data_IF_696200015730
#
_entry.id   IF_696200015730
#
_cell.length_a   1.000
_cell.length_b   1.000
_cell.length_c   1.000
_cell.angle_alpha   90.00
_cell.angle_beta   90.00
_cell.angle_gamma   90.00
#
_symmetry.space_group_name_H-M   'P 1'
#
loop_
_entity.id
_entity.type
_entity.pdbx_description
1 polymer ?
#
# COMPACT_ATOMS: atom_id res chain seq x y z
N UNK A 1 0.58 -0.93 -21.30
CA UNK A 1 0.78 -1.50 -19.84
C UNK A 1 1.70 -0.44 -18.93
N UNK A 2 0.95 0.09 -17.38
CA UNK A 2 1.29 1.14 -16.47
C UNK A 2 2.82 1.12 -16.47
N UNK A 3 3.29 -0.16 -16.08
CA UNK A 3 4.75 -0.51 -15.93
C UNK A 3 5.54 0.47 -16.88
N UNK A 4 5.31 -0.04 -18.20
CA UNK A 4 6.23 0.65 -19.12
C UNK A 4 5.97 2.34 -19.42
N UNK A 5 4.77 2.21 -19.22
CA UNK A 5 4.13 4.42 -19.26
C UNK A 5 5.30 5.13 -17.96
N UNK A 6 5.36 3.93 -17.09
CA UNK A 6 5.74 4.70 -15.97
C UNK A 6 7.78 4.15 -16.14
N UNK A 7 8.34 3.63 -17.20
CA UNK A 7 9.51 2.97 -16.41
C UNK A 7 9.79 2.19 -15.94
N UNK A 8 9.31 1.43 -15.39
CA UNK A 8 9.51 0.78 -13.88
C UNK A 8 9.44 -0.53 -14.35
N UNK A 9 10.19 -1.69 -13.17
CA UNK A 9 10.55 -2.77 -13.51
C UNK A 9 9.82 -3.57 -12.28
N UNK A 10 9.42 -5.00 -12.48
CA UNK A 10 8.85 -6.11 -11.60
C UNK A 10 10.16 -5.42 -10.63
N UNK A 11 9.50 -5.61 -9.35
CA UNK A 11 10.22 -5.87 -8.06
C UNK A 11 11.15 -4.63 -7.84
N UNK A 12 11.72 -3.58 -8.64
CA UNK A 12 11.90 -2.38 -8.78
C UNK A 12 11.42 -1.22 -8.24
N UNK A 13 10.26 -1.13 -7.51
CA UNK A 13 9.18 0.01 -6.87
C UNK A 13 8.59 -0.37 -6.15
N UNK A 14 8.32 0.20 -4.94
CA UNK A 14 7.53 0.44 -3.66
C UNK A 14 6.08 1.14 -4.74
N UNK A 15 5.02 0.31 -4.00
CA UNK A 15 4.03 1.28 -3.94
C UNK A 15 2.94 1.62 -2.94
N UNK A 16 2.92 2.53 -2.96
CA UNK A 16 2.17 3.37 -1.70
C UNK A 16 0.78 3.70 -2.06
N UNK A 17 -0.04 4.40 -1.20
CA UNK A 17 -1.51 4.85 -1.06
C UNK A 17 -1.29 4.70 0.55
N UNK A 18 -2.30 6.30 0.85
CA UNK A 18 -2.18 6.69 1.98
C UNK A 18 -2.84 8.10 1.94
N UNK A 19 -4.44 8.03 2.94
CA UNK A 19 -5.66 8.98 2.51
C UNK A 19 -6.45 8.45 3.68
N UNK A 20 -5.95 7.67 4.41
CA UNK A 20 -7.65 7.61 5.66
C UNK A 20 -7.21 8.99 6.76
N UNK A 21 -8.18 9.19 7.42
CA UNK A 21 -8.71 11.15 7.21
C UNK A 21 -7.43 10.79 8.97
N UNK A 22 -7.17 10.25 9.38
CA UNK A 22 -6.61 9.53 10.92
C UNK A 22 -4.95 9.77 10.59
N UNK A 23 -4.87 9.69 9.51
CA UNK A 23 -3.05 9.88 8.55
C UNK A 23 -2.99 11.14 8.25
N UNK A 24 -3.67 11.73 7.37
CA UNK A 24 -3.66 12.49 6.19
C UNK A 24 -4.43 13.93 6.91
N UNK A 25 -5.24 14.36 8.16
CA UNK A 25 -5.88 15.21 8.73
C UNK A 25 -5.21 16.08 9.21
N UNK A 26 -4.19 16.23 10.15
CA UNK A 26 -2.90 16.78 10.64
C UNK A 26 -1.76 16.61 10.28
N UNK A 27 -1.35 17.81 10.37
CA UNK A 27 -0.22 18.42 9.71
C UNK A 27 1.38 17.81 10.37
N UNK A 28 0.65 17.58 11.45
CA UNK A 28 2.17 16.30 12.37
C UNK A 28 1.96 15.40 11.69
N UNK A 29 1.20 14.40 11.34
CA UNK A 29 0.84 13.16 11.46
C UNK A 29 1.78 12.89 9.77
N UNK A 30 1.11 14.05 9.13
CA UNK A 30 1.12 13.87 7.50
C UNK A 30 2.50 14.29 7.30
N UNK A 31 3.29 15.59 7.72
CA UNK A 31 4.68 15.68 8.01
C UNK A 31 5.30 14.49 8.48
N UNK A 32 5.49 13.69 9.15
CA UNK A 32 5.68 12.37 9.68
C UNK A 32 5.78 11.24 9.08
N UNK A 33 5.07 11.22 8.10
CA UNK A 33 4.62 10.56 7.07
C UNK A 33 5.09 10.31 6.15
N UNK A 34 6.11 11.45 5.85
CA UNK A 34 6.84 12.03 4.90
C UNK A 34 7.89 11.26 5.49
N UNK A 35 8.44 11.88 6.43
CA UNK A 35 10.00 11.12 7.07
C UNK A 35 9.77 10.44 7.13
N UNK A 36 8.28 9.07 7.57
CA UNK A 36 8.27 7.53 7.51
C UNK A 36 8.87 6.94 5.89
N UNK A 37 8.25 7.71 4.29
CA UNK A 37 8.20 7.54 3.50
C UNK A 37 9.65 7.73 2.91
N UNK A 38 9.86 8.53 3.01
CA UNK A 38 12.01 8.89 3.10
C UNK A 38 12.55 8.23 3.39
N UNK A 39 12.57 7.24 4.96
CA UNK A 39 13.31 5.88 5.15
C UNK A 39 12.98 4.52 4.72
N UNK A 40 11.48 4.56 3.89
CA UNK A 40 11.38 3.76 3.70
C UNK A 40 12.03 3.24 1.69
N UNK A 41 12.05 4.39 1.60
CA UNK A 41 12.86 4.72 -0.21
C UNK A 41 14.22 4.45 0.34
N UNK A 42 14.74 4.55 1.37
CA UNK A 42 16.33 4.58 1.74
C UNK A 42 16.73 3.10 2.19
N UNK A 43 15.44 2.45 2.98
CA UNK A 43 15.73 1.20 3.44
C UNK A 43 15.71 0.17 2.46
N UNK A 44 15.30 0.13 1.65
CA UNK A 44 14.68 -0.78 0.45
C UNK A 44 15.66 0.09 -1.04
N UNK A 45 16.21 1.11 -0.66
CA UNK A 45 16.67 1.62 -2.02
C UNK A 45 16.23 1.69 -3.58
N UNK A 46 14.69 1.87 -3.16
CA UNK A 46 13.98 1.60 -4.59
C UNK A 46 12.74 3.15 -4.67
N UNK A 47 12.95 3.15 -5.03
CA UNK A 47 11.24 4.41 -5.62
C UNK A 47 10.01 3.81 -5.21
N UNK A 48 9.63 5.03 -4.59
CA UNK A 48 8.18 4.85 -4.09
C UNK A 48 7.10 5.20 -5.30
N UNK A 49 6.23 4.63 -5.79
CA UNK A 49 5.43 5.54 -6.68
C UNK A 49 4.09 5.42 -5.73
N UNK A 50 3.71 6.84 -5.53
CA UNK A 50 2.38 7.35 -5.03
C UNK A 50 1.22 7.86 -5.99
N UNK A 51 0.37 6.99 -6.85
CA UNK A 51 -0.95 7.39 -7.31
C UNK A 51 -1.66 8.67 -6.13
N UNK A 52 -1.50 9.91 -6.32
CA UNK A 52 -2.07 10.52 -4.50
C UNK A 52 -3.05 10.67 -5.15
N UNK A 53 -3.83 10.22 -3.69
CA UNK A 53 -5.40 10.55 -2.99
C UNK A 53 -5.22 11.89 -3.55
N UNK A 54 -6.83 12.32 -3.49
CA UNK A 54 -7.06 14.07 -4.19
C UNK A 54 -7.27 14.52 -2.39
N UNK A 55 -7.49 13.67 -1.32
CA UNK A 55 -7.48 14.06 -0.17
C UNK A 55 -5.83 14.70 0.31
N UNK A 56 -4.97 13.63 0.24
CA UNK A 56 -3.54 13.77 0.65
C UNK A 56 -2.79 14.64 -0.30
N UNK A 57 -3.11 14.95 -1.58
CA UNK A 57 -2.69 15.89 -2.10
C UNK A 57 -3.29 17.65 -2.14
N UNK A 58 -4.67 17.76 -1.03
CA UNK A 58 -5.73 18.60 -0.97
C UNK A 58 -4.59 19.48 0.57
N UNK A 59 -4.42 18.04 1.26
CA UNK A 59 -4.00 18.70 2.69
C UNK A 59 -2.06 18.70 2.52
N UNK A 60 -1.51 17.94 1.68
CA UNK A 60 -0.42 18.90 1.56
C UNK A 60 -0.37 20.09 1.18
N UNK A 61 -1.64 20.67 0.33
CA UNK A 61 -1.27 22.03 -0.03
C UNK A 61 -1.49 23.01 1.15
N UNK A 62 -2.83 22.45 1.70
CA UNK A 62 -3.51 23.04 2.95
C UNK A 62 -2.30 23.05 4.09
N UNK A 63 -1.30 21.88 4.42
CA UNK A 63 -0.37 22.09 5.39
C UNK A 63 1.19 22.97 4.97
N UNK A 64 1.12 23.24 3.66
CA UNK A 64 2.26 23.89 3.42
C UNK A 64 3.43 22.90 3.44
N UNK A 65 3.12 21.44 2.89
CA UNK A 65 4.07 20.45 2.48
C UNK A 65 4.40 19.93 1.15
N UNK A 66 3.51 20.67 0.62
CA UNK A 66 4.02 20.32 -0.73
C UNK A 66 5.27 20.44 -1.57
N UNK A 67 6.61 21.17 -1.14
CA UNK A 67 7.56 21.70 -1.73
C UNK A 67 8.44 20.54 -1.16
N UNK A 68 8.05 19.84 0.47
CA UNK A 68 8.83 18.99 0.93
C UNK A 68 8.43 18.06 0.61
N UNK A 69 7.39 17.28 0.00
CA UNK A 69 7.02 15.73 -0.81
C UNK A 69 7.80 16.38 -2.44
N UNK A 70 7.89 17.03 -2.76
CA UNK A 70 8.50 17.66 -3.91
C UNK A 70 10.09 17.25 -3.95
N UNK A 71 10.60 17.36 -2.66
CA UNK A 71 12.18 17.27 -2.30
C UNK A 71 12.33 15.90 -1.84
N UNK A 72 11.52 15.00 -1.97
CA UNK A 72 11.85 13.54 -1.83
C UNK A 72 11.46 12.78 -3.04
N UNK A 73 12.79 13.14 -4.20
CA UNK A 73 13.45 12.41 -5.42
C UNK A 73 12.83 11.03 -5.28
N UNK A 74 12.89 10.11 -4.32
CA UNK A 74 12.01 8.90 -4.01
C UNK A 74 10.70 8.59 -4.20
N UNK A 75 10.24 9.92 -4.04
CA UNK A 75 8.62 9.66 -3.87
C UNK A 75 8.09 10.43 -5.42
N UNK A 76 7.54 9.59 -6.36
CA UNK A 76 7.24 9.58 -7.13
C UNK A 76 5.49 10.06 -7.25
N UNK A 77 4.95 10.90 -7.12
CA UNK A 77 3.61 11.20 -7.02
C UNK A 77 3.21 11.15 -8.71
N UNK A 78 2.10 10.09 -8.79
CA UNK A 78 1.27 10.44 -10.24
C UNK A 78 -0.19 10.50 -9.56
N UNK A 79 -1.10 11.17 -11.20
CA UNK A 79 -2.16 10.92 -10.71
C UNK A 79 -3.01 9.64 -10.40
N UNK A 80 -3.78 9.83 -9.49
CA UNK A 80 -5.05 8.24 -9.39
C UNK A 80 -4.89 7.78 -10.71
N UNK A 81 -4.44 5.92 -10.44
CA UNK A 81 -4.99 5.47 -11.86
C UNK A 81 -6.03 5.06 -11.94
N UNK A 82 -6.38 4.03 -12.73
CA UNK A 82 -7.62 3.30 -13.05
C UNK A 82 -7.53 2.01 -11.99
N UNK A 83 -8.68 1.16 -11.54
CA UNK A 83 -8.10 0.36 -10.87
C UNK A 83 -7.52 -0.70 -11.79
N UNK A 84 -7.97 -1.17 -12.65
CA UNK A 84 -6.48 -2.33 -13.70
C UNK A 84 -5.16 -2.09 -13.57
N UNK A 85 -4.91 -0.28 -14.18
CA UNK A 85 -3.68 -0.13 -13.59
C UNK A 85 -2.87 -0.32 -12.16
N UNK A 86 -3.66 0.40 -11.01
CA UNK A 86 -3.15 -0.30 -9.98
C UNK A 86 -2.75 -1.83 -10.15
N UNK A 87 -4.03 -2.36 -9.90
CA UNK A 87 -3.52 -4.10 -10.12
C UNK A 87 -2.34 -4.61 -10.30
N UNK A 88 -1.75 -3.89 -11.52
CA UNK A 88 -0.18 -4.27 -12.06
C UNK A 88 0.67 -3.64 -11.33
N UNK A 89 -0.19 -2.20 -11.12
CA UNK A 89 1.31 -1.95 -10.05
C UNK A 89 2.26 -2.83 -8.75
N UNK A 90 0.55 -3.00 -7.98
CA UNK A 90 0.59 -4.03 -6.87
C UNK A 90 1.23 -5.05 -7.24
N UNK A 91 0.69 -5.90 -8.29
CA UNK A 91 1.48 -7.30 -8.65
C UNK A 91 2.82 -7.46 -8.51
N UNK A 92 3.23 -6.28 -9.05
CA UNK A 92 4.58 -5.58 -10.12
C UNK A 92 5.69 -5.54 -8.63
N UNK A 93 4.70 -4.81 -7.39
CA UNK A 93 5.52 -4.09 -6.71
C UNK A 93 6.48 -5.29 -5.71
N UNK A 94 7.97 -4.37 -5.31
CA UNK A 94 8.34 -5.01 -4.10
C UNK A 94 8.09 -5.42 -3.01
N UNK A 95 6.92 -3.79 -2.67
CA UNK A 95 6.42 -4.00 -1.44
C UNK A 95 5.37 -3.13 -1.53
N UNK A 96 4.16 -3.33 -0.82
CA UNK A 96 3.15 -2.28 -0.73
C UNK A 96 2.99 -2.00 0.29
N UNK A 97 2.89 -0.22 0.01
CA UNK A 97 2.45 0.60 1.72
C UNK A 97 0.87 1.25 1.64
N UNK A 98 0.72 0.73 2.77
CA UNK A 98 -0.83 1.17 2.41
C UNK A 98 -1.21 1.57 3.92
N UNK A 99 -2.53 2.20 4.18
CA UNK A 99 -3.95 2.42 5.09
C UNK A 99 -4.83 2.34 4.45
N UNK A 100 -4.91 1.58 3.06
CA UNK A 100 -6.29 0.95 2.65
C UNK A 100 -6.25 -0.39 3.25
N UNK A 101 -7.62 -0.72 3.82
CA UNK A 101 -7.91 -2.38 3.80
C UNK A 101 -8.21 -3.44 2.80
N UNK A 102 -8.65 -2.93 1.39
CA UNK A 102 -8.63 -3.32 0.16
C UNK A 102 -7.25 -3.83 0.05
N UNK A 103 -6.65 -2.99 -0.13
CA UNK A 103 -5.15 -3.16 -0.34
C UNK A 103 -4.15 -4.45 0.29
N UNK A 104 -4.74 -4.08 1.96
CA UNK A 104 -4.18 -5.52 2.20
C UNK A 104 -4.41 -6.75 1.86
N UNK A 105 -5.48 -6.98 1.43
CA UNK A 105 -6.15 -7.99 1.13
C UNK A 105 -5.74 -8.61 -0.44
N UNK A 106 -5.97 -7.20 -1.68
CA UNK A 106 -4.88 -7.95 -2.63
C UNK A 106 -3.80 -8.06 -2.01
N UNK A 107 -2.98 -7.11 -1.82
CA UNK A 107 -1.11 -7.17 -1.85
C UNK A 107 -1.03 -9.11 -1.55
N UNK A 108 -1.72 -9.52 0.02
CA UNK A 108 -1.56 -10.92 0.65
C UNK A 108 -1.66 -11.73 -0.84
N UNK A 109 -2.79 -11.52 -1.49
CA UNK A 109 -3.76 -11.81 -2.37
C UNK A 109 -2.36 -12.51 -3.71
N UNK A 110 -2.05 -11.04 -4.12
CA UNK A 110 -0.54 -11.05 -4.87
C UNK A 110 0.26 -11.90 -5.01
N UNK A 111 0.42 -12.31 -3.59
CA UNK A 111 1.79 -12.46 -2.73
C UNK A 111 3.02 -11.51 -2.72
N UNK A 112 2.36 -10.07 -2.55
CA UNK A 112 3.27 -8.79 -2.54
C UNK A 112 3.46 -8.69 -1.24
N UNK A 113 4.85 -8.45 -0.29
CA UNK A 113 5.09 -8.04 0.91
C UNK A 113 4.41 -6.80 1.28
N UNK A 114 3.58 -6.91 2.51
CA UNK A 114 2.83 -5.46 2.63
C UNK A 114 3.39 -4.86 4.02
N UNK A 115 3.32 -3.54 3.82
CA UNK A 115 3.77 -2.37 4.85
C UNK A 115 2.68 -1.87 5.56
N UNK A 116 1.44 -2.42 6.58
CA UNK A 116 0.42 -1.31 6.35
C UNK A 116 1.13 -0.01 7.68
N UNK A 117 0.19 0.93 7.12
CA UNK A 117 0.69 2.34 8.09
C UNK A 117 -0.21 2.96 8.58
N UNK A 118 -0.53 1.86 9.47
CA UNK A 118 -1.74 1.84 10.91
C UNK A 118 -1.08 1.47 11.94
N UNK A 119 -1.68 2.08 13.04
CA UNK A 119 -1.69 1.31 14.33
C UNK A 119 -2.27 -0.23 14.64
N UNK A 120 -3.30 -0.57 13.72
CA UNK A 120 -4.27 -1.94 13.81
C UNK A 120 -4.85 -1.90 12.31
N UNK A 121 -5.26 -3.27 12.20
CA UNK A 121 -5.92 -3.73 11.22
C UNK A 121 -7.13 -4.53 11.13
N UNK A 122 -7.86 -4.58 10.26
CA UNK A 122 -9.24 -5.36 10.56
C UNK A 122 -9.02 -6.50 9.66
N UNK A 123 -7.40 -6.55 9.13
CA UNK A 123 -7.45 -7.91 8.44
C UNK A 123 -6.32 -8.48 9.14
N UNK A 124 -6.51 -9.32 9.99
CA UNK A 124 -5.58 -10.06 11.21
C UNK A 124 -4.81 -11.15 10.21
N UNK A 125 -5.41 -11.92 9.83
CA UNK A 125 -5.22 -12.77 9.09
C UNK A 125 -4.05 -12.33 7.59
N UNK A 126 -3.88 -11.31 7.24
CA UNK A 126 -2.63 -11.04 6.65
C UNK A 126 -1.59 -10.63 7.92
N UNK A 127 -1.45 -10.57 8.82
CA UNK A 127 -0.47 -10.46 9.64
C UNK A 127 -0.10 -12.13 10.03
N UNK A 128 -1.09 -12.95 9.91
CA UNK A 128 -0.90 -14.46 10.31
C UNK A 128 -0.12 -14.76 9.35
N UNK A 129 -0.42 -14.98 8.36
CA UNK A 129 0.42 -14.96 7.52
C UNK A 129 1.95 -14.51 7.05
N UNK A 130 1.85 -13.43 7.72
CA UNK A 130 3.76 -13.22 7.19
C UNK A 130 3.49 -12.41 6.17
N UNK A 131 2.43 -11.61 5.38
CA UNK A 131 2.24 -11.60 4.22
C UNK A 131 1.97 -9.56 4.63
N UNK A 132 1.73 -9.40 5.77
CA UNK A 132 1.42 -8.12 5.97
C UNK A 132 2.33 -7.85 7.15
N UNK A 133 2.77 -6.18 8.01
CA UNK A 133 3.23 -5.45 8.97
C UNK A 133 2.50 -4.39 9.34
N UNK A 134 1.79 -4.57 10.75
CA UNK A 134 1.48 -2.96 11.23
C UNK A 134 2.37 -2.28 11.34
N UNK A 135 3.02 -1.01 10.77
CA UNK A 135 4.26 0.17 11.29
C UNK A 135 4.14 1.13 11.76
N UNK A 136 2.31 1.67 11.76
CA UNK A 136 2.23 3.10 11.84
C UNK A 136 3.18 4.10 11.22
N UNK A 137 3.35 5.11 11.52
CA UNK A 137 3.44 6.20 10.39
C UNK A 137 5.08 6.55 11.23
N UNK A 138 5.32 5.85 12.04
CA UNK A 138 6.96 5.55 12.37
C UNK A 138 7.87 5.76 11.80
N UNK A 139 9.06 7.05 11.37
CA UNK A 139 9.88 6.49 10.05
C UNK A 139 10.98 5.27 10.68
N UNK A 140 10.93 4.53 12.42
CA UNK A 140 11.81 3.67 12.22
C UNK A 140 11.32 2.26 13.00
N UNK A 141 10.08 2.24 12.86
CA UNK A 141 9.37 1.43 13.00
C UNK A 141 8.84 1.22 11.37
N UNK A 142 8.72 2.18 10.16
CA UNK A 142 8.15 2.15 8.52
C UNK A 142 9.83 1.40 8.79
N UNK A 143 10.60 1.94 8.52
CA UNK A 143 12.03 1.36 8.19
C UNK A 143 12.62 -0.11 8.80
N UNK A 144 12.67 -0.53 9.60
CA UNK A 144 12.56 -2.10 9.77
C UNK A 144 11.32 -3.01 9.21
N UNK A 145 10.42 -2.13 9.56
CA UNK A 145 8.94 -3.37 8.48
C UNK A 145 9.40 -3.33 7.10
N UNK A 146 10.00 -2.30 6.30
CA UNK A 146 10.09 -2.09 4.74
C UNK A 146 11.70 -3.19 4.86
N UNK A 147 12.51 -3.34 5.47
CA UNK A 147 14.05 -4.24 6.03
C UNK A 147 13.31 -5.95 6.05
N UNK A 148 12.67 -5.95 7.00
CA UNK A 148 11.65 -7.31 7.69
C UNK A 148 11.05 -7.63 6.06
N UNK A 149 10.13 -6.83 5.05
CA UNK A 149 9.06 -7.31 4.56
C UNK A 149 10.29 -7.58 2.99
N UNK A 150 11.08 -6.73 2.70
CA UNK A 150 12.28 -7.12 1.26
C UNK A 150 12.65 -8.68 1.28
N UNK A 151 13.17 -9.30 2.94
CA UNK A 151 13.19 -10.43 2.98
C UNK A 151 12.02 -12.09 2.97
N UNK A 152 10.84 -11.48 2.96
CA UNK A 152 9.90 -12.49 3.60
C UNK A 152 9.96 -13.40 1.98
N UNK A 153 9.65 -14.53 2.57
CA UNK A 153 9.56 -15.16 1.46
C UNK A 153 8.09 -15.20 0.69
N UNK A 154 7.37 -14.94 -0.48
CA UNK A 154 6.10 -14.72 -1.73
C UNK A 154 5.14 -15.67 -1.69
N UNK A 155 5.62 -17.02 -0.92
CA UNK A 155 4.72 -18.61 -0.93
C UNK A 155 3.66 -18.68 0.36
N UNK A 156 3.71 -17.42 1.02
CA UNK A 156 2.52 -17.23 1.91
C UNK A 156 0.79 -18.07 1.45
N UNK A 157 -0.22 -18.77 2.41
CA UNK A 157 -1.15 -19.38 1.85
C UNK A 157 -2.35 -18.17 1.62
N UNK A 158 -2.59 -18.10 0.90
CA UNK A 158 -4.18 -16.99 0.46
C UNK A 158 -5.42 -17.41 1.82
N UNK A 159 -5.47 -16.73 2.49
CA UNK A 159 -6.61 -16.88 3.52
C UNK A 159 -7.97 -16.06 2.55
N UNK A 160 -7.93 -15.72 1.09
CA UNK A 160 -9.14 -15.08 1.11
C UNK A 160 -9.74 -15.98 0.32
N UNK A 161 -9.88 -16.96 0.13
CA UNK A 161 -10.29 -18.57 -0.71
C UNK A 161 -9.80 -18.34 -2.15
N UNK A 162 -11.01 -18.87 -3.10
CA UNK A 162 -10.52 -19.57 -4.41
C UNK A 162 -11.29 -18.75 -5.71
N UNK A 163 -11.66 -17.07 -5.05
CA UNK A 163 -12.26 -16.27 -6.09
C UNK A 163 -13.70 -16.66 -7.09
N UNK A 164 -14.21 -17.57 -6.04
CA UNK A 164 -15.77 -18.22 -6.49
C UNK A 164 -16.89 -17.53 -4.96
N UNK A 165 -16.39 -16.94 -4.59
CA UNK A 165 -17.16 -16.77 -3.72
C UNK A 165 -18.86 -15.56 -4.18
N UNK A 166 -18.41 -14.80 -5.43
CA UNK A 166 -19.57 -13.87 -6.05
C UNK A 166 -20.71 -15.47 -6.70
N UNK A 167 -20.18 -16.43 -6.74
CA UNK A 167 -20.93 -18.19 -7.53
C UNK A 167 -21.37 -18.67 -6.13
N UNK A 168 -20.41 -18.94 -5.06
CA UNK A 168 -21.44 -19.01 -4.11
C UNK A 168 -22.42 -18.19 -2.85
N UNK A 169 -22.35 -17.14 -3.19
CA UNK A 169 -23.28 -16.53 -2.44
C UNK A 169 -24.04 -16.54 -3.70
N UNK A 170 -24.47 -16.25 -4.89
CA UNK A 170 -25.82 -16.40 -5.82
C UNK A 170 -26.32 -17.85 -5.54
N UNK A 171 -25.57 -18.96 -5.36
CA UNK A 171 -25.78 -20.09 -4.72
C UNK A 171 -27.13 -20.31 -3.62
N UNK A 172 -26.45 -19.41 -2.68
CA UNK A 172 -26.89 -19.31 -1.12
C UNK A 172 -28.42 -18.41 -1.35
N UNK A 173 -28.38 -17.42 -2.37
CA UNK A 173 -29.49 -16.91 -2.29
C UNK A 173 -30.29 -17.41 -3.72
N UNK A 174 -30.40 -17.97 -4.44
CA UNK A 174 -31.18 -18.85 -5.05
C UNK A 174 -31.74 -19.87 -4.23
N UNK A 175 -30.84 -20.79 -3.36
CA UNK A 175 -31.92 -21.49 -2.95
C UNK A 175 -32.12 -20.96 -1.45
N UNK A 176 -32.45 -19.76 -1.00
CA UNK A 176 -32.74 -19.22 -0.25
C UNK A 176 -34.42 -18.86 -0.60
N UNK A 177 -34.33 -18.34 -1.75
CA UNK A 177 -35.46 -17.84 -2.74
C UNK A 177 -36.64 -18.99 -3.47
N UNK A 178 -35.75 -19.95 -3.33
CA UNK A 178 -36.50 -20.99 -4.15
C UNK A 178 -36.59 -21.03 -5.58
#
# INVERSE_FOLDING_TARGET
DVLSRLGLRPRGYLVLTFHRAENVDSKEQLSRALDAFEVAARESALPIVFPIHPRTAKRLREFGLEKRADALTSLRRIEPTGYLDMLRLEKGAAIVMTDSGGLQEESCFFRVPCVTLRENTERPETLATGANILAGIDPARVGAAVRKQLGVKRDWPNPYGDGTTGTKIAEQVDAFLG
#
